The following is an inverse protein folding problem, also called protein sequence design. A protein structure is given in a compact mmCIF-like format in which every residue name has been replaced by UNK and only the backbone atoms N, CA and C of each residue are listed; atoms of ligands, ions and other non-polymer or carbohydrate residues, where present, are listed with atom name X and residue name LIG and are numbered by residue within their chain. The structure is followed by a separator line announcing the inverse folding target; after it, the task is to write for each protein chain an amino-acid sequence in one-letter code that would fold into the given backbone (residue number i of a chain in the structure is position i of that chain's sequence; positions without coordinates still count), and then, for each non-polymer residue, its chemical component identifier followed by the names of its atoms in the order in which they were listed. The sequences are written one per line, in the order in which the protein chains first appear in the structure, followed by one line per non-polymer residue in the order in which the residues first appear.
data_IF_754279135848
#
_entry.id   IF_754279135848
#
_cell.length_a   1.000
_cell.length_b   1.000
_cell.length_c   1.000
_cell.angle_alpha   90.00
_cell.angle_beta   90.00
_cell.angle_gamma   90.00
#
_symmetry.space_group_name_H-M   'P 1'
#
loop_
_entity.id
_entity.type
_entity.pdbx_description
1 polymer ?
#
# COMPACT_ATOMS: atom_id res chain seq x y z
N UNK A 1 -12.44 -47.49 -13.51
CA UNK A 1 -11.31 -47.21 -12.36
C UNK A 1 -10.98 -48.06 -11.67
N UNK A 2 -9.20 -49.12 -12.04
CA UNK A 2 -9.04 -50.23 -11.23
C UNK A 2 -8.88 -50.00 -10.27
N UNK A 3 -8.52 -50.78 -8.72
CA UNK A 3 -7.96 -50.28 -7.37
C UNK A 3 -6.86 -49.79 -7.16
N UNK A 4 -5.59 -50.40 -8.68
CA UNK A 4 -4.52 -50.07 -8.55
C UNK A 4 -4.19 -48.62 -9.59
N UNK A 5 -4.82 -47.53 -9.74
CA UNK A 5 -5.68 -46.57 -10.09
C UNK A 5 -5.88 -45.66 -9.30
N UNK A 6 -6.38 -46.27 -7.95
CA UNK A 6 -6.93 -45.68 -6.64
C UNK A 6 -6.17 -45.43 -5.63
N UNK A 7 -4.95 -46.98 -5.85
CA UNK A 7 -3.71 -46.86 -5.03
C UNK A 7 -3.09 -46.30 -5.55
N UNK A 8 -2.30 -46.08 -6.99
CA UNK A 8 -1.25 -44.56 -7.35
C UNK A 8 -2.26 -43.11 -6.88
N UNK A 9 -2.91 -42.94 -7.09
CA UNK A 9 -3.17 -41.76 -6.53
C UNK A 9 -3.01 -41.37 -4.93
N UNK A 10 -3.41 -42.01 -3.88
CA UNK A 10 -3.18 -42.00 -2.29
C UNK A 10 -1.62 -42.38 -2.49
N UNK A 11 -1.07 -43.19 -2.68
CA UNK A 11 0.45 -42.68 -2.72
C UNK A 11 1.36 -42.50 -3.12
N UNK A 12 0.82 -41.08 -4.25
CA UNK A 12 1.80 -39.88 -5.13
C UNK A 12 1.79 -38.84 -4.55
N UNK A 13 0.61 -38.24 -3.12
CA UNK A 13 0.30 -36.94 -3.09
C UNK A 13 0.81 -36.99 -1.50
N UNK A 14 1.79 -37.79 -1.04
CA UNK A 14 2.00 -37.87 -0.12
C UNK A 14 3.75 -37.58 0.66
N UNK A 15 4.30 -37.57 -0.46
CA UNK A 15 6.12 -37.20 -0.95
C UNK A 15 6.63 -35.82 -0.87
N UNK A 16 5.60 -34.85 -0.78
CA UNK A 16 6.26 -33.66 -0.89
C UNK A 16 6.14 -32.84 0.43
N UNK A 17 6.21 -33.28 1.49
CA UNK A 17 5.43 -32.43 3.03
C UNK A 17 6.25 -32.58 3.87
N UNK A 18 8.02 -32.60 3.46
CA UNK A 18 8.65 -32.78 4.58
C UNK A 18 10.09 -32.25 4.41
N UNK A 19 9.85 -31.07 3.38
CA UNK A 19 11.02 -30.42 2.66
C UNK A 19 11.44 -28.97 3.27
N UNK A 20 10.44 -28.57 3.89
CA UNK A 20 10.66 -26.84 4.20
C UNK A 20 10.17 -26.52 5.51
N UNK A 21 11.09 -27.33 6.39
CA UNK A 21 11.77 -26.14 7.55
C UNK A 21 13.32 -26.68 7.83
N UNK A 22 13.76 -25.74 6.86
CA UNK A 22 15.25 -25.57 7.60
C UNK A 22 16.03 -23.81 6.52
N UNK A 23 16.31 -22.78 7.23
CA UNK A 23 16.68 -21.88 6.32
C UNK A 23 16.76 -21.09 5.34
N UNK A 24 16.25 -20.03 5.26
CA UNK A 24 17.12 -18.79 5.01
C UNK A 24 16.91 -17.50 5.77
N UNK A 25 17.34 -16.93 7.18
CA UNK A 25 18.09 -15.81 7.67
C UNK A 25 18.69 -14.74 6.68
N UNK A 26 17.64 -14.34 5.74
CA UNK A 26 18.35 -13.19 5.05
C UNK A 26 17.61 -11.73 5.29
N UNK A 27 18.56 -11.13 6.07
CA UNK A 27 18.20 -9.47 5.83
C UNK A 27 18.66 -8.99 4.61
N UNK A 28 17.14 -8.35 4.02
CA UNK A 28 17.62 -7.02 3.09
C UNK A 28 16.63 -6.10 3.19
N UNK A 29 17.74 -5.01 3.05
CA UNK A 29 17.40 -3.61 3.54
C UNK A 29 16.44 -3.27 1.98
N UNK A 30 16.02 -2.67 2.57
CA UNK A 30 15.33 -1.49 1.39
C UNK A 30 14.98 0.07 2.15
N UNK A 31 16.03 0.75 1.99
CA UNK A 31 16.29 2.49 2.49
C UNK A 31 17.27 2.77 1.79
N UNK A 32 16.79 2.99 0.23
CA UNK A 32 17.35 3.72 -0.27
C UNK A 32 16.94 4.18 -1.71
N UNK A 33 15.56 4.91 -1.75
CA UNK A 33 15.11 6.33 -2.80
C UNK A 33 14.51 7.12 -1.88
N UNK A 34 15.84 8.26 -1.72
CA UNK A 34 15.44 8.97 -1.25
C UNK A 34 16.76 10.29 -1.53
N UNK A 35 17.48 10.43 -2.65
CA UNK A 35 18.56 11.29 -2.96
C UNK A 35 18.22 11.68 -4.00
N UNK A 36 16.94 13.01 -3.98
CA UNK A 36 17.15 13.84 -5.28
C UNK A 36 15.95 15.16 -4.90
N UNK A 37 17.05 16.16 -3.88
CA UNK A 37 16.68 17.05 -4.36
C UNK A 37 16.87 18.15 -3.14
N UNK A 38 17.93 19.29 -3.49
CA UNK A 38 18.58 20.13 -2.98
C UNK A 38 20.06 20.35 -3.47
N UNK A 39 20.61 20.89 -5.00
CA UNK A 39 21.43 21.44 -5.32
C UNK A 39 20.40 22.82 -5.54
N UNK A 40 20.46 24.02 -4.37
CA UNK A 40 21.01 25.69 -4.43
C UNK A 40 21.65 25.99 -3.52
N UNK A 41 22.86 26.80 -3.68
CA UNK A 41 23.16 28.09 -2.64
C UNK A 41 24.92 27.70 -1.61
N UNK A 42 25.62 27.84 -2.72
CA UNK A 42 26.55 28.42 -2.14
C UNK A 42 26.70 29.71 -2.11
N UNK A 43 27.29 29.92 -1.14
CA UNK A 43 28.18 30.62 -0.53
C UNK A 43 28.46 31.69 0.64
N UNK A 44 29.40 31.73 0.89
CA UNK A 44 29.54 32.67 1.91
C UNK A 44 30.58 32.70 3.83
N UNK A 45 30.94 31.96 3.92
CA UNK A 45 32.43 32.38 5.06
C UNK A 45 31.73 32.89 6.40
N UNK A 46 31.15 32.30 7.32
CA UNK A 46 31.14 33.21 8.82
C UNK A 46 31.56 32.12 9.32
N UNK A 47 32.53 32.01 10.16
CA UNK A 47 33.21 31.64 11.62
C UNK A 47 32.06 31.14 12.43
N UNK A 48 31.40 30.31 12.51
CA UNK A 48 30.55 29.66 13.57
C UNK A 48 31.15 28.94 14.71
N UNK A 49 31.21 29.11 15.63
CA UNK A 49 31.77 28.76 16.96
C UNK A 49 31.42 27.84 17.35
N UNK A 50 32.42 26.47 17.40
CA UNK A 50 31.51 25.21 17.94
C UNK A 50 30.57 24.94 19.26
N UNK A 51 30.68 26.02 19.83
CA UNK A 51 29.36 25.75 21.47
C UNK A 51 28.27 25.79 20.82
N UNK A 52 27.57 26.62 19.65
CA UNK A 52 26.51 26.63 19.23
C UNK A 52 25.71 26.28 18.47
N UNK A 53 26.61 24.78 17.83
CA UNK A 53 26.02 23.70 17.05
C UNK A 53 25.57 22.86 18.35
N UNK A 54 26.50 22.29 19.05
CA UNK A 54 25.43 21.26 20.25
C UNK A 54 24.73 22.17 21.24
N UNK A 55 24.86 23.35 21.20
CA UNK A 55 23.58 24.31 21.90
C UNK A 55 21.61 23.66 21.08
N UNK A 56 22.08 23.64 20.34
CA UNK A 56 20.82 23.64 19.31
C UNK A 56 20.69 22.34 18.96
N UNK A 57 21.49 21.28 18.88
CA UNK A 57 21.30 20.10 18.50
C UNK A 57 20.94 19.41 19.68
N UNK A 58 20.87 20.09 21.18
CA UNK A 58 20.29 19.67 22.14
C UNK A 58 18.82 20.05 23.09
N UNK A 59 18.76 21.47 21.84
CA UNK A 59 17.18 22.08 22.07
C UNK A 59 16.37 21.25 20.98
N UNK A 60 17.01 20.72 19.91
CA UNK A 60 16.08 19.83 18.91
C UNK A 60 16.42 18.39 18.91
N UNK A 61 16.93 18.02 20.18
CA UNK A 61 16.20 16.89 20.83
C UNK A 61 15.45 16.98 21.79
N UNK A 62 14.28 17.35 20.98
CA UNK A 62 12.96 17.05 21.70
C UNK A 62 12.15 15.88 21.62
N UNK A 63 12.68 15.73 23.29
CA UNK A 63 11.60 14.22 23.42
C UNK A 63 10.38 14.11 22.59
N UNK A 64 10.18 13.07 22.33
CA UNK A 64 9.29 12.46 21.77
C UNK A 64 8.02 13.23 22.26
N UNK A 65 7.21 13.74 22.23
CA UNK A 65 6.01 14.43 22.40
C UNK A 65 4.86 13.51 22.99
N UNK A 66 4.42 13.83 24.33
CA UNK A 66 3.60 12.33 24.77
C UNK A 66 2.43 12.14 23.51
N UNK A 67 2.15 10.93 23.43
CA UNK A 67 1.10 10.51 22.13
C UNK A 67 -0.30 11.13 22.19
N UNK A 68 -0.18 11.92 21.57
CA UNK A 68 -1.75 12.40 21.21
C UNK A 68 -2.56 11.70 20.82
N UNK A 69 -3.96 11.81 20.83
CA UNK A 69 -4.47 10.28 20.29
C UNK A 69 -4.52 10.13 18.56
N UNK A 70 -4.02 11.47 18.06
CA UNK A 70 -3.52 11.29 16.47
C UNK A 70 -2.32 11.34 16.24
N UNK A 71 -1.27 11.24 17.20
CA UNK A 71 0.16 10.35 17.04
C UNK A 71 0.24 9.15 17.42
N UNK A 72 -0.45 8.59 17.70
CA UNK A 72 -0.36 7.38 18.17
C UNK A 72 -0.86 6.24 16.58
N UNK A 73 0.47 5.76 16.67
CA UNK A 73 0.50 4.88 15.27
C UNK A 73 -0.54 3.72 15.32
N UNK A 74 -0.81 3.17 16.07
CA UNK A 74 -2.39 2.28 16.23
C UNK A 74 -3.34 2.93 15.66
N UNK A 75 -3.84 4.10 16.02
CA UNK A 75 -5.16 5.00 15.11
C UNK A 75 -4.39 5.18 14.21
N UNK A 76 -3.43 5.86 13.07
CA UNK A 76 -2.99 6.12 12.13
C UNK A 76 -3.55 4.92 10.95
N UNK A 77 -2.98 3.55 11.64
CA UNK A 77 -3.00 2.25 10.86
C UNK A 77 -4.29 1.83 11.23
N UNK A 78 -5.42 1.95 12.16
CA UNK A 78 -6.72 1.80 11.96
C UNK A 78 -7.72 2.38 10.62
N UNK A 79 -6.85 4.51 10.78
CA UNK A 79 -7.69 4.81 9.58
C UNK A 79 -7.01 4.66 8.41
N UNK A 80 -5.66 4.15 8.43
CA UNK A 80 -4.86 3.67 7.03
C UNK A 80 -5.94 2.79 5.97
N UNK A 81 -5.76 1.69 7.37
CA UNK A 81 -7.19 0.21 7.16
C UNK A 81 -9.02 0.51 6.98
N UNK A 82 -9.03 1.89 7.42
CA UNK A 82 -10.85 2.20 6.94
C UNK A 82 -10.46 3.10 5.51
N UNK A 83 -10.17 3.67 5.33
CA UNK A 83 -9.68 4.54 4.12
C UNK A 83 -9.29 4.22 3.07
N UNK A 84 -8.24 3.33 3.40
CA UNK A 84 -7.91 1.37 2.28
C UNK A 84 -9.46 1.39 1.98
N UNK A 85 -10.14 0.37 2.52
CA UNK A 85 -11.33 -0.23 2.33
C UNK A 85 -12.01 0.81 1.67
N UNK A 86 -12.84 1.99 1.93
CA UNK A 86 -13.47 2.35 1.42
C UNK A 86 -12.99 3.25 -0.48
N UNK A 87 -11.57 3.14 0.02
CA UNK A 87 -11.09 3.74 -1.44
C UNK A 87 -11.17 2.41 -2.43
N UNK A 88 -10.63 1.29 -2.01
CA UNK A 88 -11.04 -0.32 -2.50
C UNK A 88 -11.83 -0.91 -2.89
N UNK A 89 -13.28 0.26 -2.15
CA UNK A 89 -14.89 -0.03 -2.91
C UNK A 89 -14.38 0.35 -3.77
N UNK A 90 -14.62 2.02 -3.96
CA UNK A 90 -14.91 3.06 -5.11
C UNK A 90 -13.75 2.10 -6.43
N UNK A 91 -12.86 2.20 -6.24
CA UNK A 91 -11.80 1.04 -7.53
C UNK A 91 -12.72 0.02 -7.83
N UNK A 92 -13.31 -0.99 -7.15
CA UNK A 92 -14.18 -2.21 -7.78
C UNK A 92 -15.31 -1.82 -8.37
N UNK A 93 -16.06 -0.83 -7.95
CA UNK A 93 -17.39 -0.17 -8.77
C UNK A 93 -16.59 0.38 -10.17
N UNK A 94 -15.52 1.62 -9.85
CA UNK A 94 -14.95 1.68 -11.43
C UNK A 94 -14.46 0.78 -12.39
N UNK A 95 -13.81 -0.81 -12.12
CA UNK A 95 -13.41 -1.85 -12.69
C UNK A 95 -14.95 -2.82 -13.35
N UNK A 96 -15.40 -2.67 -12.15
CA UNK A 96 -16.91 -3.24 -12.69
C UNK A 96 -17.51 -2.47 -13.94
N UNK A 97 -17.42 -1.26 -13.78
CA UNK A 97 -17.97 -0.08 -14.92
C UNK A 97 -17.09 -0.57 -16.09
N UNK A 98 -15.90 -0.18 -16.21
CA UNK A 98 -14.87 -0.71 -17.26
C UNK A 98 -15.35 -1.93 -18.21
N UNK A 99 -15.17 -2.95 -16.76
CA UNK A 99 -15.73 -3.94 -17.77
C UNK A 99 -16.95 -4.10 -18.86
N UNK A 100 -18.17 -3.77 -17.64
CA UNK A 100 -18.97 -3.55 -18.58
C UNK A 100 -19.19 -2.71 -19.79
N UNK A 101 -18.60 -1.38 -20.16
CA UNK A 101 -18.30 -0.88 -21.15
C UNK A 101 -17.36 -1.97 -22.08
N UNK A 102 -16.59 -2.08 -21.50
CA UNK A 102 -15.66 -2.56 -22.68
C UNK A 102 -16.67 -4.59 -23.19
N UNK A 103 -16.73 -4.75 -22.74
CA UNK A 103 -17.75 -6.02 -23.26
C UNK A 103 -18.88 -5.11 -23.97
N UNK A 104 -20.10 -4.65 -23.67
CA UNK A 104 -20.56 -3.65 -24.60
C UNK A 104 -20.28 -3.40 -26.05
N UNK A 105 -18.79 -2.50 -26.00
CA UNK A 105 -18.13 -1.57 -26.86
C UNK A 105 -17.45 -3.27 -27.55
N UNK A 106 -17.33 -3.95 -27.28
CA UNK A 106 -16.93 -4.99 -28.17
C UNK A 106 -17.87 -6.40 -28.95
N UNK A 107 -18.95 -5.86 -28.18
CA UNK A 107 -19.96 -6.41 -28.68
C UNK A 107 -20.77 -5.38 -29.86
N UNK A 108 -20.63 -4.13 -29.42
CA UNK A 108 -21.17 -3.04 -30.85
C UNK A 108 -19.78 -2.92 -31.85
N UNK A 109 -18.61 -3.38 -31.87
CA UNK A 109 -17.83 -3.73 -32.57
C UNK A 109 -17.57 -4.93 -33.67
N UNK A 110 -18.28 -5.79 -33.08
CA UNK A 110 -18.37 -7.23 -33.65
C UNK A 110 -19.73 -6.76 -34.89
N UNK A 111 -20.75 -5.90 -34.18
CA UNK A 111 -21.62 -5.66 -35.41
C UNK A 111 -21.10 -4.96 -36.81
N UNK A 112 -20.48 -3.77 -36.10
CA UNK A 112 -19.61 -3.03 -37.47
C UNK A 112 -19.05 -3.72 -38.15
N UNK A 113 -18.42 -5.01 -37.43
CA UNK A 113 -17.67 -6.49 -38.30
C UNK A 113 -18.58 -7.01 -39.54
N UNK A 114 -19.81 -6.99 -39.24
CA UNK A 114 -20.40 -7.87 -40.16
C UNK A 114 -20.79 -6.76 -41.29
N UNK A 115 -21.00 -5.31 -40.22
CA UNK A 115 -21.34 -4.17 -41.66
C UNK A 115 -20.27 -4.49 -42.88
N UNK A 116 -19.04 -4.25 -42.51
CA UNK A 116 -17.78 -3.86 -43.04
C UNK A 116 -17.69 -5.60 -44.25
N UNK A 117 -18.63 -6.90 -43.48
CA UNK A 117 -18.05 -7.64 -44.21
C UNK A 117 -18.70 -7.84 -45.62
N UNK A 118 -20.11 -7.05 -45.15
CA UNK A 118 -21.56 -7.74 -45.79
C UNK A 118 -21.26 -5.83 -47.10
N UNK A 119 -20.14 -5.34 -47.01
CA UNK A 119 -20.12 -4.54 -47.89
C UNK A 119 -18.49 -4.61 -48.26
N UNK A 120 -17.65 -5.50 -47.98
CA UNK A 120 -16.62 -5.88 -48.89
C UNK A 120 -17.37 -6.84 -49.91
N UNK A 121 -18.13 -7.73 -49.42
CA UNK A 121 -18.79 -9.11 -50.71
C UNK A 121 -19.56 -8.29 -51.51
N UNK A 122 -20.09 -6.93 -51.19
CA UNK A 122 -20.69 -6.17 -52.51
C UNK A 122 -19.72 -5.48 -53.23
N UNK A 123 -19.00 -5.07 -52.92
CA UNK A 123 -17.73 -4.21 -53.54
C UNK A 123 -16.84 -5.06 -54.45
N UNK A 124 -17.05 -6.86 -53.87
CA UNK A 124 -16.12 -7.74 -54.70
C UNK A 124 -17.14 -8.04 -56.03
N UNK A 125 -18.41 -8.41 -55.93
CA UNK A 125 -19.56 -8.28 -56.68
C UNK A 125 -19.45 -7.05 -57.69
N UNK A 126 -19.16 -5.65 -57.22
CA UNK A 126 -19.35 -4.81 -58.21
C UNK A 126 -18.10 -4.40 -58.92
N UNK A 127 -17.19 -5.13 -57.99
CA UNK A 127 -15.72 -5.00 -59.23
C UNK A 127 -15.83 -6.55 -60.57
N UNK A 128 -16.59 -7.22 -59.63
CA UNK A 128 -16.37 -8.37 -60.95
C UNK A 128 -17.46 -7.99 -62.16
N UNK A 129 -18.43 -7.01 -61.98
CA UNK A 129 -19.76 -6.60 -62.99
C UNK A 129 -18.65 -5.47 -63.59
N UNK A 130 -18.14 -4.50 -62.76
CA UNK A 130 -17.83 -3.46 -63.40
C UNK A 130 -16.02 -3.13 -63.24
N UNK A 131 -15.41 -3.87 -64.49
CA UNK A 131 -14.20 -3.70 -63.88
C UNK A 131 -13.52 -2.70 -64.25
N UNK A 132 -14.32 -1.28 -65.31
CA UNK A 132 -13.51 -0.22 -66.03
C UNK A 132 -13.69 0.80 -64.32
N UNK A 133 -14.69 0.56 -63.60
CA UNK A 133 -14.73 1.61 -62.43
C UNK A 133 -13.82 1.24 -61.04
N UNK A 134 -12.42 2.11 -61.30
CA UNK A 134 -11.29 2.06 -60.43
C UNK A 134 -11.78 2.66 -59.00
N UNK A 135 -12.93 3.48 -58.94
CA UNK A 135 -13.46 3.95 -57.48
C UNK A 135 -13.59 2.80 -56.58
N UNK A 136 -14.54 1.65 -57.40
CA UNK A 136 -14.74 -0.37 -56.39
C UNK A 136 -13.76 -0.40 -56.20
N UNK A 137 -12.60 -0.46 -56.81
CA UNK A 137 -11.28 -1.41 -56.47
C UNK A 137 -10.99 -0.25 -55.18
N UNK A 138 -10.78 0.98 -55.21
CA UNK A 138 -10.28 1.66 -54.08
C UNK A 138 -11.15 1.36 -52.86
N UNK A 139 -12.68 1.41 -53.01
CA UNK A 139 -13.16 1.81 -51.84
C UNK A 139 -13.27 0.02 -51.21
N UNK A 140 -13.06 -1.13 -52.03
CA UNK A 140 -12.86 -2.27 -51.56
C UNK A 140 -11.32 -2.19 -50.67
N UNK A 141 -10.57 -1.56 -51.06
CA UNK A 141 -9.24 -1.89 -50.53
C UNK A 141 -9.91 -1.16 -49.04
N UNK A 142 -9.88 0.10 -49.33
CA UNK A 142 -10.03 0.52 -47.91
C UNK A 142 -10.84 -0.18 -46.60
N UNK A 143 -12.39 -0.62 -47.33
CA UNK A 143 -12.95 -1.50 -46.57
C UNK A 143 -12.13 -2.72 -46.03
N UNK A 144 -11.16 -3.65 -46.73
CA UNK A 144 -10.42 -4.64 -46.12
C UNK A 144 -9.34 -3.93 -45.47
N UNK A 145 -9.37 -2.87 -44.91
CA UNK A 145 -7.76 -2.15 -44.07
C UNK A 145 -8.72 -1.80 -42.87
N UNK A 146 -10.06 -1.34 -43.24
CA UNK A 146 -10.99 -0.72 -41.91
C UNK A 146 -11.02 -1.98 -41.53
N UNK A 147 -11.50 -3.47 -41.87
CA UNK A 147 -11.84 -4.41 -41.28
C UNK A 147 -10.27 -5.18 -40.46
N UNK A 148 -9.37 -4.80 -41.15
CA UNK A 148 -8.33 -5.16 -40.14
C UNK A 148 -8.00 -4.59 -39.17
N UNK A 149 -8.30 -2.96 -39.36
CA UNK A 149 -7.93 -1.94 -38.13
C UNK A 149 -8.67 -2.40 -37.02
N UNK A 150 -10.04 -3.07 -37.32
CA UNK A 150 -11.67 -3.27 -36.67
C UNK A 150 -10.96 -4.66 -35.61
N UNK A 151 -10.47 -5.20 -36.55
CA UNK A 151 -9.81 -6.75 -35.83
C UNK A 151 -8.76 -6.68 -34.28
N UNK A 152 -8.03 -5.90 -34.84
CA UNK A 152 -6.65 -5.31 -34.00
C UNK A 152 -7.69 -4.12 -32.70
N UNK A 153 -8.51 -3.43 -32.93
CA UNK A 153 -9.22 -3.08 -31.66
C UNK A 153 -9.92 -3.59 -30.58
N UNK A 154 -10.04 -4.55 -31.33
CA UNK A 154 -11.31 -6.01 -30.97
C UNK A 154 -10.83 -6.76 -30.22
N UNK A 155 -9.28 -6.84 -30.67
CA UNK A 155 -8.31 -7.34 -29.86
C UNK A 155 -7.78 -6.98 -28.99
N UNK A 156 -7.50 -5.31 -29.09
CA UNK A 156 -6.98 -4.76 -27.70
C UNK A 156 -8.15 -4.57 -26.29
N UNK A 157 -9.16 -5.07 -27.13
CA UNK A 157 -10.17 -4.67 -26.08
C UNK A 157 -10.13 -6.09 -25.16
N UNK A 158 -10.15 -7.34 -26.18
CA UNK A 158 -10.09 -8.25 -25.58
C UNK A 158 -8.90 -8.03 -24.40
N UNK A 159 -7.56 -7.74 -24.35
CA UNK A 159 -6.47 -7.65 -24.19
C UNK A 159 -6.75 -6.91 -22.74
N UNK A 160 -7.31 -5.56 -23.00
CA UNK A 160 -7.70 -4.92 -21.41
C UNK A 160 -8.82 -5.25 -21.03
N UNK A 161 -9.72 -6.65 -21.51
CA UNK A 161 -10.49 -6.95 -20.59
C UNK A 161 -10.02 -8.08 -19.55
N UNK A 162 -8.59 -8.84 -20.04
CA UNK A 162 -8.24 -9.98 -19.30
C UNK A 162 -7.10 -8.96 -18.62
N UNK A 163 -6.60 -7.41 -18.66
CA UNK A 163 -5.68 -6.96 -17.60
C UNK A 163 -6.97 -6.52 -16.15
N UNK A 164 -8.23 -5.93 -16.87
CA UNK A 164 -8.77 -6.13 -15.75
C UNK A 164 -9.28 -6.90 -15.07
N UNK A 165 -9.55 -7.86 -15.65
CA UNK A 165 -9.90 -9.79 -14.65
C UNK A 165 -8.08 -9.86 -13.78
N UNK A 166 -6.98 -9.42 -14.19
CA UNK A 166 -6.15 -9.80 -13.31
C UNK A 166 -5.85 -8.70 -12.54
N UNK A 167 -6.65 -7.30 -12.51
CA UNK A 167 -6.36 -6.56 -11.64
C UNK A 167 -7.57 -6.70 -10.04
N UNK A 168 -8.92 -7.14 -10.97
CA UNK A 168 -10.02 -7.50 -10.07
C UNK A 168 -9.35 -8.85 -8.83
N UNK A 169 -8.52 -9.73 -9.59
CA UNK A 169 -7.48 -11.13 -8.51
C UNK A 169 -6.61 -10.10 -7.38
N UNK A 170 -6.03 -9.14 -8.18
CA UNK A 170 -4.41 -8.67 -7.38
C UNK A 170 -5.61 -7.60 -6.16
N UNK A 171 -6.76 -7.08 -6.33
CA UNK A 171 -7.59 -6.41 -5.58
C UNK A 171 -8.45 -7.29 -4.41
N UNK A 172 -8.25 -8.56 -4.81
CA UNK A 172 -8.61 -9.68 -3.68
C UNK A 172 -7.48 -9.80 -2.73
N UNK A 173 -6.35 -9.26 -2.83
CA UNK A 173 -5.44 -9.72 -2.03
C UNK A 173 -5.33 -8.35 -1.25
N UNK A 174 -5.88 -7.11 -1.34
CA UNK A 174 -5.79 -5.85 -0.87
C UNK A 174 -6.88 -6.41 0.50
N UNK A 175 -7.25 -7.45 0.67
CA UNK A 175 -8.33 -7.66 1.84
C UNK A 175 -7.60 -8.71 2.70
N UNK A 176 -6.45 -9.16 2.29
CA UNK A 176 -5.48 -10.13 2.50
C UNK A 176 -4.50 -9.27 3.58
N UNK A 177 -3.93 -8.22 2.89
CA UNK A 177 -3.24 -6.92 3.89
C UNK A 177 -4.09 -6.27 5.01
N UNK A 178 -5.59 -5.54 4.84
CA UNK A 178 -6.66 -5.31 5.56
C UNK A 178 -6.28 -6.36 6.76
N UNK A 179 -6.53 -7.68 6.62
CA UNK A 179 -6.19 -8.84 7.86
C UNK A 179 -4.91 -8.09 8.37
N UNK A 180 -4.21 -9.03 7.44
CA UNK A 180 -2.37 -8.69 8.24
C UNK A 180 -2.27 -7.16 9.23
N UNK A 181 -3.10 -5.94 8.84
CA UNK A 181 -2.68 -4.81 9.35
C UNK A 181 -3.59 -4.98 10.90
N UNK A 182 -5.16 -5.54 10.45
CA UNK A 182 -5.90 -5.98 11.73
C UNK A 182 -5.58 -7.27 13.03
N UNK A 183 -4.55 -7.62 12.40
CA UNK A 183 -3.61 -8.83 13.02
C UNK A 183 -2.52 -7.88 13.91
N UNK A 184 -1.89 -7.42 12.84
CA UNK A 184 -0.72 -6.31 14.33
C UNK A 184 -1.07 -5.11 14.63
N UNK A 185 -2.46 -4.63 14.44
CA UNK A 185 -2.93 -3.51 15.45
C UNK A 185 -3.03 -4.12 16.91
N UNK A 186 -3.83 -5.35 16.62
CA UNK A 186 -4.83 -6.03 17.94
C UNK A 186 -3.32 -6.47 18.97
N UNK A 187 -2.30 -7.16 17.82
CA UNK A 187 -1.10 -7.50 18.78
C UNK A 187 -0.24 -6.35 19.47
N UNK A 188 -0.28 -5.03 18.68
CA UNK A 188 -0.09 -3.48 19.12
C UNK A 188 -0.34 -3.06 20.37
N UNK A 189 -1.88 -2.72 20.22
CA UNK A 189 -3.00 -3.01 21.31
C UNK A 189 -2.66 -3.69 22.56
N UNK A 190 -2.41 -5.11 22.74
CA UNK A 190 -2.18 -5.77 23.54
C UNK A 190 -0.88 -5.67 24.31
N UNK A 191 0.41 -5.28 23.72
CA UNK A 191 1.42 -4.93 23.77
C UNK A 191 1.56 -3.38 24.33
N UNK A 192 0.99 -2.56 24.29
CA UNK A 192 0.59 -1.45 25.06
C UNK A 192 0.25 -1.63 26.39
N UNK A 193 -1.03 -2.42 26.39
CA UNK A 193 -1.82 -2.77 27.60
C UNK A 193 -0.64 -3.63 28.53
N UNK A 194 -0.23 -4.49 27.92
CA UNK A 194 0.67 -5.34 28.61
C UNK A 194 1.92 -4.32 29.38
N UNK A 195 2.29 -3.54 28.81
CA UNK A 195 3.38 -2.37 29.05
C UNK A 195 2.64 -1.86 30.65
N UNK A 196 1.57 -1.20 29.98
CA UNK A 196 1.05 -0.28 31.02
C UNK A 196 0.34 -1.29 32.60
N UNK A 197 0.36 -2.12 31.91
CA UNK A 197 0.03 -3.45 33.49
C UNK A 197 1.46 -3.13 34.22
N UNK A 198 2.21 -3.83 33.49
CA UNK A 198 3.59 -3.68 33.97
C UNK A 198 3.82 -2.51 34.60
N UNK A 199 3.72 -1.66 34.44
CA UNK A 199 4.25 -0.26 35.20
C UNK A 199 3.27 0.23 36.47
N UNK A 200 1.71 -0.38 35.86
CA UNK A 200 0.82 -0.59 36.91
C UNK A 200 1.35 -1.52 38.40
N UNK A 201 2.06 -0.44 39.30
CA UNK A 201 2.66 -1.35 40.22
C UNK A 201 1.59 -2.02 41.08
N UNK A 202 1.35 -3.46 41.60
CA UNK A 202 0.58 -4.14 42.68
C UNK A 202 0.22 -3.30 43.23
N UNK A 203 0.87 -2.58 43.81
CA UNK A 203 0.36 -1.89 45.77
C UNK A 203 -0.44 -1.03 45.15
N UNK A 204 -1.05 -0.53 46.17
CA UNK A 204 -2.01 1.08 46.08
C UNK A 204 -1.44 2.00 46.18
N UNK A 205 -0.98 3.08 46.01
CA UNK A 205 0.01 4.22 46.02
C UNK A 205 -0.11 4.62 47.42
N UNK A 206 -1.36 4.68 48.17
CA UNK A 206 -1.46 4.69 49.31
C UNK A 206 -0.48 3.76 50.26
N UNK A 207 -0.13 2.71 49.95
CA UNK A 207 0.71 1.46 50.31
C UNK A 207 2.19 1.49 50.02
N UNK A 208 2.79 2.46 49.18
CA UNK A 208 3.95 2.69 48.83
C UNK A 208 5.02 3.28 49.85
N UNK A 209 6.03 3.29 50.28
CA UNK A 209 6.89 3.22 51.35
C UNK A 209 6.95 5.22 50.37
N UNK A 210 7.01 5.92 51.33
CA UNK A 210 7.01 7.24 51.57
C UNK A 210 8.48 7.36 50.47
N UNK A 211 8.83 8.25 49.83
CA UNK A 211 10.22 8.70 49.80
C UNK A 211 10.67 8.83 50.70
N UNK A 212 11.89 8.32 50.84
CA UNK A 212 12.88 8.57 50.90
C UNK A 212 13.26 10.15 51.28
N UNK A 213 13.12 10.56 52.16
CA UNK A 213 13.48 11.52 52.82
C UNK A 213 15.09 11.95 52.83
N UNK A 214 15.82 11.11 53.32
CA UNK A 214 17.10 10.86 53.83
C UNK A 214 17.88 9.78 53.82
N UNK A 215 19.19 9.46 52.80
CA UNK A 215 19.97 8.94 51.98
C UNK A 215 21.32 8.85 53.40
N UNK A 216 21.77 7.78 53.97
CA UNK A 216 22.77 7.52 54.65
C UNK A 216 23.76 8.17 54.36
N UNK A 217 24.43 9.31 54.97
CA UNK A 217 25.37 10.12 54.69
C UNK A 217 25.42 11.51 53.92
N UNK A 218 24.07 11.58 53.62
CA UNK A 218 23.65 12.95 53.23
C UNK A 218 23.28 13.93 54.46
N UNK A 219 24.35 15.15 54.70
CA UNK A 219 23.72 16.24 55.51
C UNK A 219 22.94 17.16 55.56
N UNK A 220 21.90 17.29 54.28
CA UNK A 220 21.54 17.73 53.84
C UNK A 220 19.56 17.59 53.84
N UNK A 221 18.92 18.51 55.06
CA UNK A 221 17.53 18.37 54.57
C UNK A 221 16.45 18.87 54.20
N UNK A 222 17.20 19.37 53.02
CA UNK A 222 16.50 20.56 52.51
C UNK A 222 15.81 19.75 51.29
N UNK A 223 14.28 18.94 51.28
CA UNK A 223 13.22 18.91 50.30
C UNK A 223 12.91 19.68 50.07
N UNK A 224 13.26 20.43 48.57
CA UNK A 224 12.63 21.39 48.12
C UNK A 224 11.06 21.24 47.73
N UNK A 225 10.27 22.45 48.41
CA UNK A 225 8.95 22.33 48.54
C UNK A 225 8.45 22.91 46.95
N UNK A 226 7.06 22.03 47.02
CA UNK A 226 6.38 22.91 45.42
C UNK A 226 6.61 24.06 44.74
N UNK A 227 6.57 25.25 45.89
CA UNK A 227 7.36 26.41 45.55
C UNK A 227 8.61 26.89 45.46
N UNK A 228 9.27 26.07 46.11
CA UNK A 228 10.26 26.15 45.74
C UNK A 228 10.94 26.03 44.24
N UNK A 229 9.95 24.81 43.88
CA UNK A 229 10.34 24.06 42.35
C UNK A 229 9.58 25.32 41.46
N UNK A 230 8.29 25.70 41.72
CA UNK A 230 7.70 26.88 41.15
C UNK A 230 8.47 27.77 40.54
N UNK A 231 9.09 28.39 41.38
CA UNK A 231 9.80 29.40 41.61
C UNK A 231 11.08 29.73 40.61
N UNK A 232 11.71 28.07 40.59
CA UNK A 232 12.44 27.50 39.93
C UNK A 232 12.45 27.86 38.32
N UNK A 233 11.19 26.93 38.16
CA UNK A 233 10.67 26.99 36.68
C UNK A 233 10.35 28.50 36.13
N UNK A 234 9.70 29.60 37.29
CA UNK A 234 9.75 30.68 36.97
C UNK A 234 10.98 31.52 36.53
N UNK A 235 12.27 31.61 36.76
CA UNK A 235 13.40 31.86 37.00
C UNK A 235 14.20 30.99 35.99
N UNK A 236 13.69 29.85 34.90
CA UNK A 236 14.71 29.63 34.01
C UNK A 236 13.60 29.48 32.81
N UNK A 237 12.34 29.59 32.60
CA UNK A 237 11.48 29.93 31.97
C UNK A 237 11.85 31.12 31.56
N UNK A 238 12.77 31.89 31.42
CA UNK A 238 13.02 33.14 30.32
C UNK A 238 13.55 32.60 29.47
#
# INVERSE_FOLDING_TARGET
MTQEELDALMNGEMGDMEELSEEESAEENIAEDAEETLEDAADENSQIDPEEIIGNKIKSAELPLPATDENKMVHQLDDVTKESEEKASEIFDIIENISNDLMEREETLSGVTEVIEANIALFEKLCDKFPDVETFQTQLASNKEAKENLSEVIETLQNSGDSIMNVMDIMQYQDIHRQKIERVINVMRALSKYMNTLFEGKVDDEKRVASATHIVGDAHNDVASTEDIEALLAQFGQ
#
